data_IF_275906689389
#
_entry.id   IF_275906689389
#
_cell.length_a   1.000
_cell.length_b   1.000
_cell.length_c   1.000
_cell.angle_alpha   90.00
_cell.angle_beta   90.00
_cell.angle_gamma   90.00
#
_symmetry.space_group_name_H-M   'P 1'
#
loop_
_entity.id
_entity.type
_entity.pdbx_description
1 polymer ?
#
# COMPACT_ATOMS: atom_id res chain seq x y z
N UNK A 1 21.87 8.60 -14.79
CA UNK A 1 22.43 6.81 -14.20
C UNK A 1 22.21 6.80 -12.71
N UNK A 2 21.93 5.81 -12.22
CA UNK A 2 21.70 5.87 -10.59
C UNK A 2 23.50 5.53 -10.16
N UNK A 3 23.38 6.50 -8.96
CA UNK A 3 24.49 6.32 -8.71
C UNK A 3 24.50 5.60 -7.63
N UNK A 4 25.61 4.48 -6.71
CA UNK A 4 25.84 3.87 -6.07
C UNK A 4 24.92 4.05 -4.59
N UNK A 5 25.30 5.05 -4.40
CA UNK A 5 24.42 5.66 -2.94
C UNK A 5 22.53 5.61 -3.47
N UNK A 6 21.70 5.16 -4.31
CA UNK A 6 21.43 5.39 -4.29
C UNK A 6 20.62 4.23 -4.62
N UNK A 7 21.19 3.29 -5.37
CA UNK A 7 21.05 1.75 -5.32
C UNK A 7 20.70 1.29 -3.95
N UNK A 8 22.01 1.73 -3.46
CA UNK A 8 22.17 1.17 -1.71
C UNK A 8 20.74 1.92 -0.81
N UNK A 9 20.35 2.69 -0.69
CA UNK A 9 18.80 3.35 -0.50
C UNK A 9 18.10 2.57 -0.78
N UNK A 10 17.91 2.20 -2.17
CA UNK A 10 16.84 1.38 -2.40
C UNK A 10 16.74 0.17 -2.07
N UNK A 11 17.66 -0.72 -2.27
CA UNK A 11 17.88 -1.80 -1.51
C UNK A 11 17.45 -1.93 0.01
N UNK A 12 18.25 -1.17 0.94
CA UNK A 12 17.45 -0.95 2.34
C UNK A 12 16.01 -0.74 2.54
N UNK A 13 15.75 0.33 1.64
CA UNK A 13 14.50 0.95 1.64
C UNK A 13 13.42 -0.46 1.57
N UNK A 14 13.45 -1.13 0.59
CA UNK A 14 12.60 -2.26 0.46
C UNK A 14 13.11 -3.86 1.40
N UNK A 15 14.24 -3.73 1.85
CA UNK A 15 14.54 -4.89 3.04
C UNK A 15 14.16 -4.54 3.88
N UNK A 16 13.58 -3.18 4.77
CA UNK A 16 13.07 -2.64 5.70
C UNK A 16 11.47 -2.74 5.61
N UNK A 17 11.08 -2.43 4.59
CA UNK A 17 9.39 -2.80 3.85
C UNK A 17 9.05 -4.03 3.80
N UNK A 18 9.87 -4.92 3.68
CA UNK A 18 9.80 -6.05 3.16
C UNK A 18 9.89 -6.78 4.72
N UNK A 19 10.29 -6.70 5.28
CA UNK A 19 9.97 -6.90 6.75
C UNK A 19 9.21 -6.57 7.12
N UNK A 20 8.73 -5.50 7.67
CA UNK A 20 7.11 -4.82 8.07
C UNK A 20 6.22 -5.64 7.19
N UNK A 21 6.03 -5.73 5.93
CA UNK A 21 5.39 -6.59 5.24
C UNK A 21 5.28 -7.95 5.70
N UNK A 22 6.36 -8.60 5.95
CA UNK A 22 6.31 -9.53 6.66
C UNK A 22 5.36 -10.37 7.62
N UNK A 23 6.05 -9.31 8.85
CA UNK A 23 5.75 -9.30 10.39
C UNK A 23 4.22 -8.78 10.47
N UNK A 24 3.77 -7.62 9.36
CA UNK A 24 2.40 -7.33 9.99
C UNK A 24 1.12 -8.02 8.78
N UNK A 25 1.79 -8.08 7.74
CA UNK A 25 1.37 -8.73 6.39
C UNK A 25 0.90 -7.55 5.50
N UNK A 26 0.44 -6.37 5.65
CA UNK A 26 0.43 -5.45 5.25
C UNK A 26 1.88 -3.83 5.08
N UNK A 27 1.86 -3.03 4.51
CA UNK A 27 2.60 -1.65 4.23
C UNK A 27 3.76 -1.37 3.85
N UNK A 28 4.17 -2.77 2.88
CA UNK A 28 5.61 -2.21 1.39
C UNK A 28 5.00 -1.12 1.05
N UNK A 29 4.21 -0.74 0.25
CA UNK A 29 3.49 0.19 -0.45
C UNK A 29 3.88 1.96 0.53
N UNK A 30 3.34 1.34 2.10
CA UNK A 30 3.34 2.82 2.67
C UNK A 30 4.44 3.14 3.21
N UNK A 31 5.54 1.82 3.77
CA UNK A 31 6.87 2.03 4.40
C UNK A 31 7.93 2.60 3.22
N UNK A 32 7.93 2.00 2.35
CA UNK A 32 8.90 2.13 1.07
C UNK A 32 8.50 3.65 0.38
N UNK A 33 7.48 3.72 0.13
CA UNK A 33 7.07 5.66 -0.31
C UNK A 33 7.48 6.22 0.86
N UNK A 34 7.03 6.38 2.12
CA UNK A 34 8.24 6.99 3.00
C UNK A 34 9.00 6.82 2.98
N UNK A 35 10.23 6.02 3.11
CA UNK A 35 11.75 6.27 3.07
C UNK A 35 12.20 6.80 1.66
N UNK A 36 11.54 5.98 0.28
CA UNK A 36 12.11 5.91 -1.18
C UNK A 36 11.89 7.56 -1.58
N UNK A 37 10.54 8.29 -0.99
CA UNK A 37 10.29 9.99 -0.88
C UNK A 37 11.67 10.87 0.03
N UNK A 38 12.15 10.11 0.60
CA UNK A 38 13.19 11.37 1.31
C UNK A 38 14.24 11.17 0.28
N UNK A 39 14.82 10.59 -0.50
CA UNK A 39 15.52 10.40 -0.88
C UNK A 39 15.20 10.66 -2.67
N UNK A 40 14.19 10.44 -2.94
CA UNK A 40 14.00 10.66 -4.94
C UNK A 40 12.20 10.87 -4.61
N UNK A 41 12.43 11.81 -6.22
CA UNK A 41 10.54 12.16 -6.29
C UNK A 41 9.95 11.12 -6.17
N UNK A 42 8.76 11.57 -5.90
CA UNK A 42 7.68 10.77 -5.94
C UNK A 42 7.50 9.48 -7.02
N UNK A 43 7.33 10.60 -8.34
CA UNK A 43 7.15 9.34 -9.16
C UNK A 43 8.15 7.92 -9.57
N UNK A 44 9.10 8.69 -9.19
CA UNK A 44 10.07 7.23 -9.24
C UNK A 44 9.94 6.49 -8.23
N UNK A 45 9.82 7.00 -6.85
CA UNK A 45 9.43 6.16 -6.02
C UNK A 45 8.57 5.05 -6.03
N UNK A 46 7.20 5.44 -6.95
CA UNK A 46 6.00 4.81 -7.27
C UNK A 46 6.00 3.87 -7.80
N UNK A 47 7.10 4.11 -9.20
CA UNK A 47 7.66 3.39 -10.81
C UNK A 47 8.45 2.36 -9.42
N UNK A 48 9.32 2.30 -9.06
CA UNK A 48 10.21 1.53 -8.36
C UNK A 48 9.28 0.51 -7.35
N UNK A 49 8.50 0.82 -6.78
CA UNK A 49 7.55 0.42 -6.12
C UNK A 49 6.42 -0.60 -6.57
N UNK A 50 6.14 -0.42 -7.78
CA UNK A 50 5.02 -1.32 -8.58
C UNK A 50 5.19 -2.31 -9.11
N UNK A 51 6.59 -2.38 -9.52
CA UNK A 51 7.07 -3.86 -10.23
C UNK A 51 7.37 -5.04 -8.75
N UNK A 52 7.85 -4.68 -7.79
CA UNK A 52 7.97 -5.99 -6.94
C UNK A 52 6.84 -5.68 -5.97
N UNK A 53 6.28 -5.42 -5.88
CA UNK A 53 5.00 -5.03 -5.27
C UNK A 53 3.89 -6.10 -6.25
N UNK A 54 4.02 -5.58 -7.02
CA UNK A 54 2.34 -6.50 -7.75
C UNK A 54 3.34 -7.93 -8.50
N UNK A 55 4.60 -8.25 -8.44
CA UNK A 55 5.09 -10.06 -8.95
C UNK A 55 4.99 -10.29 -7.59
N UNK A 56 5.03 -10.32 -5.94
CA UNK A 56 4.83 -10.38 -4.90
C UNK A 56 3.45 -10.38 -4.74
N UNK A 57 2.35 -9.55 -4.98
CA UNK A 57 1.55 -9.81 -4.77
C UNK A 57 0.25 -10.66 -5.54
N UNK A 58 0.57 -11.06 -6.66
CA UNK A 58 0.13 -11.69 -7.85
C UNK A 58 0.55 -13.07 -7.19
N UNK A 59 2.16 -13.18 -7.12
CA UNK A 59 2.54 -14.58 -6.41
C UNK A 59 1.90 -14.91 -5.15
N UNK A 60 1.68 -14.12 -4.20
CA UNK A 60 0.79 -14.56 -2.99
C UNK A 60 -0.99 -14.74 -3.37
N UNK A 61 -1.24 -14.51 -4.45
CA UNK A 61 -2.76 -14.54 -4.71
C UNK A 61 -2.86 -15.74 -5.31
N UNK A 62 -2.22 -16.32 -6.02
CA UNK A 62 -1.72 -17.59 -6.43
C UNK A 62 -1.73 -18.94 -5.83
N UNK A 63 -0.47 -18.42 -4.86
CA UNK A 63 -0.41 -19.46 -4.10
C UNK A 63 -1.52 -19.90 -2.63
N UNK A 64 -2.45 -18.58 -2.62
CA UNK A 64 -3.57 -18.97 -1.51
C UNK A 64 -4.44 -19.97 -2.15
N UNK A 65 -5.00 -20.49 -0.95
CA UNK A 65 -5.70 -21.62 -1.07
C UNK A 65 -7.31 -21.11 -0.99
N UNK A 66 -7.89 -20.14 -0.28
CA UNK A 66 -8.82 -19.30 -0.29
C UNK A 66 -8.90 -18.40 -1.21
N UNK A 67 -8.50 -18.04 -2.39
CA UNK A 67 -8.73 -16.95 -3.03
C UNK A 67 -10.22 -16.73 -3.17
N UNK A 68 -10.81 -17.57 -4.19
CA UNK A 68 -12.20 -18.09 -4.49
C UNK A 68 -13.25 -17.20 -3.31
N UNK A 69 -12.73 -17.78 -2.39
CA UNK A 69 -13.82 -17.76 -0.73
C UNK A 69 -13.63 -15.61 -0.31
N UNK A 70 -12.69 -15.16 -0.36
CA UNK A 70 -11.88 -13.74 0.01
C UNK A 70 -12.51 -13.37 -1.33
N UNK A 71 -12.61 -13.86 -2.81
CA UNK A 71 -12.79 -12.66 -4.17
C UNK A 71 -14.62 -13.37 -3.72
N UNK A 72 -15.47 -13.90 -3.08
CA UNK A 72 -16.72 -13.91 -3.06
C UNK A 72 -17.01 -12.61 -1.82
N UNK A 73 -16.58 -12.93 -1.20
CA UNK A 73 -16.68 -12.08 0.47
C UNK A 73 -16.19 -10.72 0.52
N UNK A 74 -15.53 -10.68 -0.52
CA UNK A 74 -15.10 -8.55 -0.74
C UNK A 74 -15.43 -8.52 -2.03
N UNK A 75 -15.93 -9.34 -2.76
CA UNK A 75 -16.56 -8.43 -4.36
C UNK A 75 -16.63 -7.40 -4.72
N UNK A 76 -17.89 -6.73 -3.58
CA UNK A 76 -18.30 -5.31 -3.67
C UNK A 76 -16.81 -4.54 -3.65
N UNK A 77 -16.34 -4.42 -2.19
CA UNK A 77 -14.90 -3.56 -2.09
C UNK A 77 -14.30 -3.75 -3.30
N UNK A 78 -13.84 -5.05 -3.96
CA UNK A 78 -12.81 -5.17 -4.39
C UNK A 78 -13.72 -4.50 -6.15
N UNK A 79 -14.88 -4.44 -6.79
CA UNK A 79 -15.42 -4.29 -7.77
C UNK A 79 -15.28 -2.51 -7.51
N UNK A 80 -15.84 -2.03 -6.34
CA UNK A 80 -15.67 -0.49 -6.59
C UNK A 80 -14.49 0.16 -6.25
N UNK A 81 -13.30 -0.62 -5.68
CA UNK A 81 -12.14 -0.17 -5.80
C UNK A 81 -11.65 0.03 -7.45
N UNK A 82 -11.45 -1.15 -8.04
CA UNK A 82 -11.13 -0.93 -9.35
C UNK A 82 -11.48 -0.55 -10.00
N UNK A 83 -13.22 0.02 -9.88
CA UNK A 83 -13.66 0.82 -10.92
C UNK A 83 -12.88 2.82 -10.31
N UNK A 84 -12.47 3.06 -9.24
CA UNK A 84 -12.30 4.35 -8.61
C UNK A 84 -10.53 4.07 -9.19
N UNK A 85 -10.03 2.91 -8.89
CA UNK A 85 -8.76 3.18 -9.70
C UNK A 85 -8.28 3.52 -11.04
N UNK A 86 -9.21 3.80 -11.81
CA UNK A 86 -8.97 4.22 -13.22
C UNK A 86 -9.29 5.97 -13.60
N UNK A 87 -10.49 6.08 -13.06
CA UNK A 87 -10.28 8.10 -12.89
C UNK A 87 -9.51 8.47 -11.51
N UNK A 88 -9.43 7.69 -10.49
CA UNK A 88 -8.66 8.22 -9.32
C UNK A 88 -7.00 8.25 -10.25
N UNK A 89 -6.33 7.24 -10.99
CA UNK A 89 -5.43 7.31 -11.68
C UNK A 89 -5.19 8.35 -12.87
N UNK A 90 -6.45 8.78 -13.32
CA UNK A 90 -6.43 10.10 -14.38
C UNK A 90 -5.95 11.41 -13.66
N UNK A 91 -6.95 11.20 -12.54
CA UNK A 91 -6.95 12.49 -11.70
C UNK A 91 -5.73 12.84 -11.19
N UNK A 92 -4.80 11.67 -10.75
CA UNK A 92 -4.04 12.06 -10.32
C UNK A 92 -2.51 12.36 -11.59
N UNK A 93 -2.81 12.19 -12.39
CA UNK A 93 -2.09 12.35 -13.62
C UNK A 93 -2.11 13.58 -14.25
N UNK A 94 -2.92 14.41 -14.12
CA UNK A 94 -3.51 15.78 -14.06
C UNK A 94 -3.09 17.01 -13.03
N UNK A 95 -2.81 16.49 -12.13
CA UNK A 95 -2.57 17.22 -10.77
C UNK A 95 -0.93 17.36 -10.87
N UNK A 96 -0.43 18.47 -10.32
CA UNK A 96 0.94 19.03 -10.27
C UNK A 96 1.39 18.05 -9.14
N UNK A 97 2.82 17.27 -9.71
CA UNK A 97 3.81 16.55 -8.54
C UNK A 97 3.86 17.37 -7.37
N UNK A 98 3.85 18.53 -6.91
CA UNK A 98 3.83 19.46 -5.73
C UNK A 98 3.01 19.43 -4.98
N UNK A 99 1.34 18.77 -5.69
CA UNK A 99 0.18 18.91 -4.90
C UNK A 99 0.00 17.15 -4.42
N UNK A 100 0.30 16.06 -5.58
CA UNK A 100 0.01 14.75 -5.15
C UNK A 100 1.39 14.89 -4.07
N UNK A 101 2.38 15.31 -3.68
CA UNK A 101 3.34 14.98 -3.02
C UNK A 101 2.64 14.90 -1.63
N UNK A 102 2.20 16.83 -1.47
CA UNK A 102 1.52 16.97 -0.36
C UNK A 102 0.41 16.75 0.32
N UNK A 103 -0.36 15.59 -0.82
CA UNK A 103 -1.78 14.92 -0.36
C UNK A 103 -1.08 13.56 0.43
N UNK A 104 -0.42 12.86 -0.42
CA UNK A 104 0.42 11.63 -0.10
C UNK A 104 0.90 11.69 1.53
N UNK A 105 2.13 13.08 1.79
CA UNK A 105 2.38 13.64 3.22
C UNK A 105 1.08 13.77 3.89
N UNK A 106 0.16 14.35 3.49
CA UNK A 106 -1.18 14.40 4.92
C UNK A 106 -1.58 13.45 4.95
N UNK A 107 -1.80 12.48 3.90
CA UNK A 107 -2.01 11.14 4.27
C UNK A 107 -1.56 10.37 4.87
N UNK A 108 -0.18 9.94 4.66
CA UNK A 108 0.44 9.58 5.02
C UNK A 108 1.03 9.89 7.30
N UNK A 109 0.73 11.05 7.60
CA UNK A 109 0.98 11.88 8.74
C UNK A 109 -0.33 11.14 9.38
N UNK A 110 -1.85 11.58 8.76
CA UNK A 110 -3.23 10.76 9.21
C UNK A 110 -2.88 9.42 9.79
N UNK A 111 -2.47 8.61 9.05
CA UNK A 111 -2.38 6.93 8.87
C UNK A 111 -1.61 7.19 10.29
N UNK A 112 -0.50 7.48 10.03
CA UNK A 112 0.47 7.39 11.41
C UNK A 112 -0.43 7.80 12.92
N UNK A 113 -0.45 8.81 12.36
CA UNK A 113 -1.61 9.64 13.77
C UNK A 113 -2.55 8.49 14.03
N UNK A 114 -3.60 8.16 13.48
CA UNK A 114 -4.47 7.02 13.58
C UNK A 114 -3.61 5.52 14.19
N UNK A 115 -2.46 5.36 13.37
CA UNK A 115 -1.91 3.97 13.57
C UNK A 115 -1.44 3.72 15.25
N UNK A 116 -0.86 5.17 15.65
CA UNK A 116 0.25 5.19 17.18
C UNK A 116 -1.12 5.35 17.86
N UNK A 117 -2.25 5.79 17.75
CA UNK A 117 -3.33 6.23 18.75
C UNK A 117 -3.98 4.88 18.63
N UNK A 118 -3.58 3.65 18.78
CA UNK A 118 -4.36 2.66 19.07
C UNK A 118 -4.89 2.04 20.07
N UNK A 119 -5.99 2.16 20.79
CA UNK A 119 -6.88 1.45 21.06
C UNK A 119 -7.27 1.05 20.76
N UNK A 120 -7.23 -0.59 21.33
CA UNK A 120 -7.51 -1.60 20.43
C UNK A 120 -9.07 -1.89 20.70
N UNK A 121 -9.86 -1.33 19.73
CA UNK A 121 -11.09 -1.92 19.70
C UNK A 121 -11.63 -3.38 19.46
N UNK A 122 -11.52 -3.93 20.43
CA UNK A 122 -12.08 -5.70 20.21
C UNK A 122 -13.32 -5.62 19.62
N UNK A 123 -13.43 -5.71 18.02
CA UNK A 123 -14.63 -6.06 17.67
C UNK A 123 -15.63 -7.19 18.12
N UNK A 124 -16.84 -6.73 18.47
CA UNK A 124 -17.50 -7.98 19.37
C UNK A 124 -18.16 -9.06 18.18
N UNK A 125 -18.00 -10.10 18.21
CA UNK A 125 -18.01 -11.03 16.81
C UNK A 125 -19.72 -11.07 16.45
N UNK A 126 -20.70 -11.13 17.10
CA UNK A 126 -21.89 -10.61 16.57
C UNK A 126 -22.18 -9.46 15.28
N UNK A 127 -21.09 -8.57 14.95
CA UNK A 127 -21.23 -7.35 13.42
C UNK A 127 -20.18 -8.41 12.53
N UNK A 128 -19.60 -9.07 12.84
CA UNK A 128 -18.81 -9.79 12.19
C UNK A 128 -19.18 -10.67 10.41
N UNK A 129 -20.68 -11.19 11.00
CA UNK A 129 -21.23 -11.47 9.56
C UNK A 129 -22.61 -10.77 8.85
N UNK A 130 -21.89 -9.28 8.82
CA UNK A 130 -22.18 -8.44 7.96
C UNK A 130 -21.43 -7.84 7.19
N UNK A 131 -19.68 -7.42 7.82
CA UNK A 131 -18.44 -7.29 7.59
C UNK A 131 -17.99 -8.42 6.91
N UNK A 132 -18.25 -9.81 6.34
CA UNK A 132 -17.46 -10.55 6.40
C UNK A 132 -16.05 -10.70 7.10
N UNK A 133 -16.23 -11.01 8.26
CA UNK A 133 -15.30 -11.13 9.08
C UNK A 133 -15.39 -12.32 9.71
N UNK A 134 -15.63 -13.68 9.05
CA UNK A 134 -16.03 -14.79 9.42
C UNK A 134 -15.11 -16.31 8.10
#
# INVERSE_FOLDING_TARGET
MFDYQTITVILVTFLIAGTVKGTIGLGLPTTSLVLLTLSINLPSAIALLLVPSLITNIWQAFMGRHGLEIIKRFWLFLLVSTLCVWPGAIILSVISIKYSSGLLGLLLMLYASFSLGKKRYSINSNTEKYFGVG
#
